data_IF_523548469600
#
_entry.id   IF_523548469600
#
_cell.length_a   1.000
_cell.length_b   1.000
_cell.length_c   1.000
_cell.angle_alpha   90.00
_cell.angle_beta   90.00
_cell.angle_gamma   90.00
#
_symmetry.space_group_name_H-M   'P 1'
#
loop_
_entity.id
_entity.type
_entity.pdbx_description
1 polymer ?
#
# COMPACT_ATOMS: atom_id res chain seq x y z
N UNK A 1 -5.60 -1.82 -21.16
CA UNK A 1 -4.97 -1.22 -20.12
C UNK A 1 -5.46 -0.23 -19.45
N UNK A 2 -5.04 0.61 -20.09
CA UNK A 2 -5.32 2.31 -18.79
C UNK A 2 -7.25 2.55 -19.30
N UNK A 3 -7.73 2.39 -20.20
CA UNK A 3 -9.02 2.44 -20.84
C UNK A 3 -9.61 1.64 -19.70
N UNK A 4 -9.25 0.47 -20.20
CA UNK A 4 -10.16 -0.27 -19.15
C UNK A 4 -9.99 -0.41 -17.86
N UNK A 5 -9.21 -0.13 -17.06
CA UNK A 5 -8.75 0.22 -15.49
C UNK A 5 -9.70 1.38 -15.54
N UNK A 6 -9.53 2.36 -16.29
CA UNK A 6 -11.02 3.30 -15.83
C UNK A 6 -12.39 3.09 -16.19
N UNK A 7 -12.44 2.38 -17.25
CA UNK A 7 -14.05 1.63 -17.45
C UNK A 7 -14.35 0.86 -15.95
N UNK A 8 -13.60 -0.02 -15.85
CA UNK A 8 -13.80 -0.69 -13.85
C UNK A 8 -13.78 0.04 -13.12
N UNK A 9 -13.64 1.11 -13.16
CA UNK A 9 -13.18 1.99 -12.04
C UNK A 9 -14.63 2.85 -11.96
N UNK A 10 -15.41 3.46 -12.88
CA UNK A 10 -16.63 4.03 -13.54
C UNK A 10 -17.95 3.00 -12.96
N UNK A 11 -17.56 1.74 -13.44
CA UNK A 11 -18.34 0.75 -12.96
C UNK A 11 -18.84 0.38 -11.58
N UNK A 12 -17.24 0.57 -10.95
CA UNK A 12 -17.22 0.40 -9.41
C UNK A 12 -18.28 1.69 -8.80
N UNK A 13 -17.90 2.67 -8.97
CA UNK A 13 -18.58 3.91 -8.55
C UNK A 13 -19.98 3.73 -8.96
N UNK A 14 -20.39 3.43 -10.08
CA UNK A 14 -22.20 3.18 -9.94
C UNK A 14 -22.55 2.25 -9.13
N UNK A 15 -21.52 1.38 -8.66
CA UNK A 15 -22.70 0.35 -7.82
C UNK A 15 -22.17 0.47 -6.11
N UNK A 16 -21.44 1.34 -5.90
CA UNK A 16 -21.02 2.28 -4.55
C UNK A 16 -22.16 3.31 -4.32
N UNK A 17 -22.15 4.08 -5.70
CA UNK A 17 -23.84 4.79 -5.07
C UNK A 17 -24.91 4.66 -5.07
N UNK A 18 -24.74 3.46 -6.00
CA UNK A 18 -26.33 2.41 -5.53
C UNK A 18 -26.74 1.47 -4.53
N UNK A 19 -25.33 1.26 -3.31
CA UNK A 19 -25.46 0.45 -2.31
C UNK A 19 -25.95 1.80 -0.96
N UNK A 20 -26.58 1.60 -0.13
CA UNK A 20 -26.24 2.24 0.85
C UNK A 20 -24.99 1.66 2.18
N UNK A 21 -25.04 0.89 2.12
CA UNK A 21 -23.91 0.79 3.08
C UNK A 21 -22.34 1.04 2.23
N UNK A 22 -22.14 1.06 1.08
CA UNK A 22 -20.93 1.86 0.54
C UNK A 22 -21.30 3.28 0.57
N UNK A 23 -22.49 3.84 0.30
CA UNK A 23 -22.30 5.45 0.22
C UNK A 23 -21.74 5.90 1.80
N UNK A 24 -22.44 5.36 2.66
CA UNK A 24 -22.54 5.48 4.35
C UNK A 24 -20.83 5.45 4.55
N UNK A 25 -20.00 4.71 3.73
CA UNK A 25 -18.60 4.87 4.13
C UNK A 25 -17.54 5.89 3.04
N UNK A 26 -18.74 5.83 2.07
CA UNK A 26 -18.14 7.53 1.64
C UNK A 26 -18.33 8.66 2.37
N UNK A 27 -19.46 8.89 2.79
CA UNK A 27 -19.98 9.95 3.71
C UNK A 27 -18.42 9.87 5.25
N UNK A 28 -18.17 8.81 5.85
CA UNK A 28 -16.94 8.53 6.25
C UNK A 28 -15.87 9.11 5.37
N UNK A 29 -15.23 8.71 4.55
CA UNK A 29 -14.57 8.77 4.17
C UNK A 29 -13.70 10.40 3.37
N UNK A 30 -14.95 10.94 3.18
CA UNK A 30 -15.54 12.14 2.98
C UNK A 30 -15.07 13.55 4.23
N UNK A 31 -15.08 12.67 5.42
CA UNK A 31 -14.60 13.29 6.47
C UNK A 31 -12.92 12.88 7.16
N UNK A 32 -12.16 12.27 6.16
CA UNK A 32 -11.15 12.01 6.49
C UNK A 32 -10.77 10.11 6.50
N UNK A 33 -9.87 10.43 7.42
CA UNK A 33 -9.27 8.62 7.56
C UNK A 33 -9.07 8.11 9.25
N UNK A 34 -9.78 7.09 9.59
CA UNK A 34 -10.18 6.24 10.84
C UNK A 34 -9.31 4.74 11.02
N UNK A 35 -8.64 4.59 10.30
CA UNK A 35 -8.00 3.01 10.18
C UNK A 35 -7.98 2.41 11.51
N UNK A 36 -8.70 1.06 11.50
CA UNK A 36 -8.82 0.33 12.57
C UNK A 36 -7.42 -0.24 13.03
N UNK A 37 -6.95 -1.23 11.60
CA UNK A 37 -5.83 -1.99 11.38
C UNK A 37 -4.31 -1.39 10.37
N UNK A 38 -3.54 -1.48 11.15
CA UNK A 38 -2.21 -1.31 10.35
C UNK A 38 -1.71 -2.94 9.58
N UNK A 39 -2.58 -2.75 8.26
CA UNK A 39 -2.51 -4.23 7.12
C UNK A 39 -0.53 -3.93 6.63
N UNK A 40 0.06 -5.53 7.19
CA UNK A 40 1.18 -5.29 6.11
C UNK A 40 1.24 -6.43 5.00
N UNK A 41 0.91 -6.30 4.02
CA UNK A 41 1.38 -7.55 3.02
C UNK A 41 2.05 -7.51 2.40
N UNK A 42 2.27 -8.87 1.98
CA UNK A 42 3.31 -9.09 0.77
C UNK A 42 2.75 -7.98 -0.41
N UNK A 43 3.71 -7.86 -1.50
CA UNK A 43 3.81 -6.91 -2.68
C UNK A 43 2.58 -7.93 -3.52
N UNK A 44 2.97 -9.37 -3.54
CA UNK A 44 2.18 -10.08 -4.25
C UNK A 44 0.52 -10.14 -3.91
N UNK A 45 0.15 -9.46 -2.34
CA UNK A 45 -0.95 -10.64 -2.03
C UNK A 45 -2.27 -9.68 -0.98
N UNK A 46 -1.19 -8.05 -1.37
CA UNK A 46 -1.48 -7.06 -1.03
C UNK A 46 -3.53 -6.63 -1.32
N UNK A 47 -3.79 -6.52 -2.33
CA UNK A 47 -5.44 -6.82 -3.11
C UNK A 47 -6.19 -7.71 -2.76
N UNK A 48 -5.02 -9.05 -2.68
CA UNK A 48 -6.34 -10.14 -2.23
C UNK A 48 -6.30 -10.38 -0.71
N UNK A 49 -5.46 -9.97 0.45
CA UNK A 49 -5.70 -9.61 1.56
C UNK A 49 -6.65 -8.54 2.21
N UNK A 50 -6.68 -7.50 1.54
CA UNK A 50 -8.41 -7.20 2.02
C UNK A 50 -9.60 -7.56 0.69
N UNK A 51 -9.41 -8.36 0.14
CA UNK A 51 -10.68 -9.03 -0.12
C UNK A 51 -10.87 -10.00 0.80
N UNK A 52 -9.74 -10.83 1.40
CA UNK A 52 -10.03 -11.98 1.69
C UNK A 52 -10.08 -11.54 3.17
N UNK A 53 -9.95 -10.98 3.83
CA UNK A 53 -10.19 -10.46 5.20
C UNK A 53 -11.38 -9.34 5.50
N UNK A 54 -12.23 -9.22 4.31
CA UNK A 54 -13.73 -8.60 3.85
C UNK A 54 -13.16 -7.12 4.43
N UNK A 55 -11.85 -6.30 4.77
CA UNK A 55 -11.36 -5.42 5.06
C UNK A 55 -12.63 -4.54 3.62
N UNK A 56 -13.11 -3.00 4.46
CA UNK A 56 -13.65 -2.15 3.05
C UNK A 56 -12.79 -0.81 3.66
N UNK A 57 -12.69 0.24 2.54
CA UNK A 57 -12.61 1.45 2.37
C UNK A 57 -12.87 2.25 4.32
N UNK A 58 -11.42 2.62 4.26
CA UNK A 58 -11.29 3.46 5.41
C UNK A 58 -10.85 2.23 6.70
N UNK A 59 -10.88 1.01 6.18
CA UNK A 59 -11.11 0.15 7.61
C UNK A 59 -9.73 -0.90 8.11
N UNK A 60 -8.70 0.11 6.91
CA UNK A 60 -6.84 -0.72 7.27
C UNK A 60 -5.87 0.52 6.56
N UNK A 61 -5.43 1.16 7.39
CA UNK A 61 -4.05 1.97 7.04
C UNK A 61 -3.04 0.57 6.33
N UNK A 62 -1.91 0.65 4.64
CA UNK A 62 -1.18 -0.14 4.65
C UNK A 62 -0.03 -0.08 4.75
N UNK A 63 0.62 -1.08 4.84
CA UNK A 63 2.63 -1.05 4.83
C UNK A 63 2.21 -2.23 3.57
N UNK A 64 3.58 -2.44 3.29
CA UNK A 64 4.07 -3.72 2.24
C UNK A 64 5.23 -4.22 3.32
N UNK A 65 5.42 -5.80 2.33
CA UNK A 65 6.56 -6.55 2.76
C UNK A 65 7.03 -7.09 1.55
N UNK A 66 8.19 -7.49 1.33
CA UNK A 66 8.60 -8.59 0.09
C UNK A 66 8.18 -9.76 0.55
N UNK A 67 7.49 -10.67 -0.39
CA UNK A 67 7.74 -11.69 -0.35
C UNK A 67 8.17 -12.85 -0.09
N UNK A 68 8.22 -13.69 1.05
CA UNK A 68 9.42 -14.32 1.06
C UNK A 68 10.67 -13.93 2.01
N UNK A 69 10.51 -12.53 2.74
CA UNK A 69 11.84 -11.66 3.03
C UNK A 69 11.04 -11.42 4.59
N UNK A 70 12.51 -11.42 5.26
CA UNK A 70 12.11 -10.70 6.89
C UNK A 70 11.86 -9.42 6.76
N UNK A 71 10.88 -8.71 7.17
CA UNK A 71 10.44 -7.39 7.24
C UNK A 71 11.88 -6.60 8.01
N UNK A 72 12.61 -5.94 7.55
CA UNK A 72 13.33 -5.17 8.27
C UNK A 72 13.45 -4.73 9.31
N UNK A 73 14.75 -3.97 10.04
CA UNK A 73 14.13 -3.11 11.17
C UNK A 73 13.75 -1.44 10.92
N UNK A 74 13.60 -1.28 11.38
CA UNK A 74 12.61 0.08 11.25
C UNK A 74 13.51 1.31 10.39
N UNK A 75 15.36 1.41 10.30
CA UNK A 75 15.74 2.02 9.82
C UNK A 75 16.02 2.19 8.35
N UNK A 76 16.00 0.06 8.36
CA UNK A 76 16.25 -0.26 7.37
C UNK A 76 14.93 -0.20 6.05
N UNK A 77 13.41 -0.10 6.47
CA UNK A 77 12.36 0.12 5.33
C UNK A 77 11.48 1.40 5.88
N UNK A 78 12.41 2.45 5.72
CA UNK A 78 11.47 3.61 6.09
C UNK A 78 10.59 3.79 4.97
N UNK A 79 10.34 3.44 3.75
CA UNK A 79 9.31 3.71 3.15
C UNK A 79 8.17 2.30 3.16
N UNK A 80 8.26 1.18 3.02
CA UNK A 80 7.61 0.19 2.65
C UNK A 80 7.01 -0.17 4.15
N UNK A 81 7.52 0.06 5.24
CA UNK A 81 6.64 -0.08 6.52
C UNK A 81 6.95 1.12 7.58
N UNK A 82 8.23 1.53 8.04
CA UNK A 82 7.88 2.34 9.22
C UNK A 82 7.60 3.77 8.82
N UNK A 83 7.30 4.56 7.78
CA UNK A 83 6.83 5.58 7.36
C UNK A 83 5.37 5.60 7.50
N UNK A 84 4.95 4.36 6.60
CA UNK A 84 3.42 3.93 6.84
C UNK A 84 3.00 3.83 8.83
N UNK A 85 3.38 2.82 9.47
CA UNK A 85 3.38 2.80 10.27
C UNK A 85 3.61 4.04 11.42
N UNK A 86 4.92 4.92 11.44
CA UNK A 86 4.70 6.29 11.88
C UNK A 86 3.89 7.13 11.23
N UNK A 87 2.92 7.38 10.43
CA UNK A 87 1.39 7.89 10.07
C UNK A 87 0.71 7.49 10.67
N UNK A 88 0.31 6.00 11.06
CA UNK A 88 -0.59 5.36 11.53
C UNK A 88 -0.99 5.75 13.31
N UNK A 89 0.65 6.05 13.53
CA UNK A 89 0.48 6.49 15.38
C UNK A 89 -0.22 7.56 15.44
N UNK A 90 -0.86 7.98 14.23
CA UNK A 90 -1.44 9.36 14.54
C UNK A 90 -3.12 9.46 14.74
N UNK A 91 -3.41 8.12 14.52
CA UNK A 91 -4.81 7.55 14.27
C UNK A 91 -5.11 7.30 15.80
N UNK A 92 -6.38 7.69 16.33
CA UNK A 92 -7.20 7.43 17.77
C UNK A 92 -7.14 5.85 17.60
N UNK A 93 -7.99 5.42 16.98
CA UNK A 93 -8.46 3.57 16.85
C UNK A 93 -6.99 2.76 15.97
N UNK A 94 -6.33 1.83 16.99
CA UNK A 94 -5.78 0.94 16.79
C UNK A 94 -5.52 -0.15 17.36
N UNK A 95 -6.93 -1.15 16.36
CA UNK A 95 -6.88 -2.36 16.94
C UNK A 95 -5.88 -3.18 16.71
N UNK A 96 -4.98 -3.63 15.74
CA UNK A 96 -4.06 -4.62 15.71
C UNK A 96 -3.34 -4.05 14.46
N UNK A 97 -1.75 -4.29 14.88
CA UNK A 97 -1.23 -4.44 13.81
C UNK A 97 -1.25 -6.27 12.84
N UNK A 98 -1.76 -5.66 11.31
CA UNK A 98 -2.19 -7.59 11.04
C UNK A 98 -1.25 -7.70 9.72
N UNK A 99 -0.58 -9.00 10.07
CA UNK A 99 0.46 -9.12 8.99
C UNK A 99 0.24 -10.39 8.57
N UNK A 100 0.21 -10.70 7.30
CA UNK A 100 -0.32 -12.18 6.04
C UNK A 100 1.45 -12.51 5.74
N UNK A 101 1.23 -13.79 6.03
CA UNK A 101 2.48 -14.66 5.55
C UNK A 101 1.36 -15.75 4.24
N UNK A 102 2.38 -16.12 2.91
CA UNK A 102 1.81 -17.58 2.90
C UNK A 102 1.91 -18.84 3.93
N UNK A 103 1.04 -19.75 3.43
CA UNK A 103 0.77 -20.66 4.34
C UNK A 103 2.12 -21.68 4.45
N UNK A 104 3.28 -21.75 3.28
CA UNK A 104 4.66 -22.44 3.16
C UNK A 104 5.22 -21.49 3.64
N UNK A 105 5.19 -19.90 4.11
CA UNK A 105 6.35 -19.15 4.56
C UNK A 105 7.48 -19.77 5.07
N UNK A 106 8.78 -19.48 5.39
CA UNK A 106 9.27 -19.80 6.70
C UNK A 106 9.12 -19.42 7.89
N UNK A 107 8.92 -20.05 8.74
CA UNK A 107 8.83 -20.00 10.34
C UNK A 107 10.13 -18.79 10.57
N UNK A 108 11.25 -18.82 10.81
CA UNK A 108 12.20 -17.83 10.61
C UNK A 108 11.99 -16.47 9.79
N UNK A 109 11.99 -16.66 8.64
CA UNK A 109 10.96 -15.41 8.08
C UNK A 109 9.98 -14.41 9.02
N UNK A 110 8.90 -15.30 9.46
CA UNK A 110 7.86 -14.90 9.82
C UNK A 110 8.31 -13.66 11.37
N UNK A 111 8.87 -15.12 12.67
CA UNK A 111 9.06 -14.76 13.31
C UNK A 111 10.04 -13.55 13.61
N UNK A 112 11.44 -13.39 12.46
CA UNK A 112 12.24 -11.87 12.80
C UNK A 112 11.63 -11.06 11.92
N UNK A 113 9.97 -11.39 10.95
CA UNK A 113 9.67 -9.78 10.99
C UNK A 113 8.86 -9.31 11.81
N UNK A 114 8.35 -10.75 12.82
CA UNK A 114 7.09 -10.26 13.56
C UNK A 114 8.35 -9.15 14.84
N UNK A 115 9.50 -9.78 15.22
CA UNK A 115 10.23 -9.54 16.15
C UNK A 115 10.77 -8.01 15.55
N UNK A 116 11.16 -7.47 14.36
CA UNK A 116 11.32 -6.29 13.81
C UNK A 116 10.05 -5.03 13.95
N UNK A 117 8.79 -5.74 13.92
CA UNK A 117 7.57 -4.68 13.61
C UNK A 117 7.45 -4.93 15.11
N UNK A 118 7.44 -5.69 16.24
CA UNK A 118 7.27 -5.13 17.61
C UNK A 118 8.24 -4.41 18.57
N UNK A 119 9.74 -4.24 17.84
CA UNK A 119 10.38 -3.51 18.43
C UNK A 119 10.97 -2.11 17.56
N UNK A 120 9.52 -1.72 16.38
CA UNK A 120 9.45 -0.67 15.51
C UNK A 120 8.90 0.15 16.81
N UNK A 121 9.18 1.33 17.19
CA UNK A 121 8.26 2.34 18.33
C UNK A 121 7.27 2.99 17.90
N UNK A 122 6.70 3.33 16.69
CA UNK A 122 5.59 3.56 16.08
C UNK A 122 4.59 2.57 16.39
N UNK A 123 4.83 1.66 16.66
CA UNK A 123 3.71 0.11 16.47
C UNK A 123 3.47 -0.62 17.77
N UNK A 124 4.92 -0.18 19.11
CA UNK A 124 4.96 -0.41 20.02
C UNK A 124 3.21 -0.67 21.28
N UNK A 125 3.19 -1.63 21.93
CA UNK A 125 2.07 -2.09 22.18
C UNK A 125 0.95 -2.11 21.49
N UNK A 126 0.62 -1.63 20.58
CA UNK A 126 -0.44 -2.30 19.48
C UNK A 126 -0.21 -4.03 19.66
N UNK A 127 -1.64 -4.33 19.68
CA UNK A 127 -1.44 -6.17 19.23
C UNK A 127 -1.17 -6.42 17.84
N UNK A 128 -0.16 -7.06 18.02
CA UNK A 128 -0.23 -8.01 16.62
C UNK A 128 -0.87 -9.10 16.21
N UNK A 129 -1.42 -9.45 14.82
CA UNK A 129 -2.26 -10.57 14.43
C UNK A 129 -1.18 -10.84 12.92
N UNK A 130 -0.69 -12.03 13.09
CA UNK A 130 -0.04 -12.77 12.27
C UNK A 130 -0.80 -13.86 11.98
N UNK A 131 -1.14 -13.76 10.08
CA UNK A 131 -1.98 -14.99 9.90
C UNK A 131 -1.15 -15.11 8.54
N UNK A 132 -1.05 -16.82 8.51
CA UNK A 132 -0.67 -17.78 7.58
C UNK A 132 -1.63 -17.83 6.85
N UNK A 133 -1.58 -17.73 5.39
CA UNK A 133 -2.64 -18.07 4.30
C UNK A 133 -2.41 -18.65 3.34
N UNK A 134 -3.97 -19.99 3.23
CA UNK A 134 -3.60 -20.14 1.78
C UNK A 134 -4.68 -19.60 0.65
N UNK A 135 -3.63 -18.55 -0.30
CA UNK A 135 -4.95 -18.29 -0.92
C UNK A 135 -5.53 -18.87 -2.18
N UNK A 136 -4.61 -20.34 -2.13
CA UNK A 136 -5.67 -21.26 -3.24
C UNK A 136 -6.64 -21.64 -2.71
N UNK A 137 -6.93 -21.93 -1.49
CA UNK A 137 -7.83 -22.79 -0.43
C UNK A 137 -8.88 -21.53 -0.14
N UNK A 138 -8.33 -20.49 0.24
CA UNK A 138 -8.83 -19.20 1.08
C UNK A 138 -8.77 -19.79 2.87
N UNK A 139 -8.22 -20.62 2.96
CA UNK A 139 -7.71 -20.47 4.54
C UNK A 139 -6.90 -20.06 4.99
N UNK A 140 -7.20 -19.33 6.27
CA UNK A 140 -6.33 -18.84 7.34
C UNK A 140 -6.52 -19.09 8.22
N UNK A 141 -4.93 -19.08 8.61
CA UNK A 141 -4.60 -19.81 10.41
C UNK A 141 -4.12 -18.36 11.12
N UNK A 142 -4.06 -18.30 12.52
CA UNK A 142 -3.18 -17.43 13.03
C UNK A 142 -2.12 -18.06 13.25
N UNK A 143 -1.02 -17.52 13.67
CA UNK A 143 0.59 -18.11 13.58
C UNK A 143 0.99 -17.62 14.95
N UNK A 144 1.16 -18.85 15.74
CA UNK A 144 1.87 -18.53 17.27
C UNK A 144 2.76 -17.84 17.45
N UNK A 145 2.40 -16.73 18.40
CA UNK A 145 3.92 -16.32 18.38
C UNK A 145 4.13 -15.35 20.10
N UNK A 146 4.83 -15.41 20.87
CA UNK A 146 5.02 -14.51 22.02
C UNK A 146 4.50 -13.03 22.57
N UNK A 147 4.29 -12.26 21.13
CA UNK A 147 4.01 -10.82 21.22
C UNK A 147 3.21 -10.70 21.71
N UNK A 148 2.43 -9.61 22.01
CA UNK A 148 0.89 -8.79 22.87
C UNK A 148 0.06 -8.95 21.22
N UNK A 149 -0.74 -9.55 21.82
CA UNK A 149 -2.35 -10.48 21.32
C UNK A 149 -3.24 -9.72 21.57
N UNK A 150 -4.14 -10.72 20.26
CA UNK A 150 -5.78 -10.18 20.54
C UNK A 150 -6.71 -10.81 19.98
N UNK A 151 -6.89 -11.99 21.02
CA UNK A 151 -7.90 -13.07 20.37
C UNK A 151 -9.29 -12.97 19.66
N UNK A 152 -9.65 -11.80 20.28
CA UNK A 152 -10.95 -11.25 19.89
C UNK A 152 -10.69 -10.47 18.09
N UNK A 153 -9.68 -9.78 17.97
CA UNK A 153 -9.68 -9.67 17.09
C UNK A 153 -9.02 -10.53 15.55
N UNK A 154 -8.09 -11.14 16.33
CA UNK A 154 -8.02 -12.15 15.50
C UNK A 154 -8.88 -13.09 14.53
N UNK A 155 -10.07 -14.04 15.85
CA UNK A 155 -10.91 -14.26 15.28
C UNK A 155 -11.76 -14.07 14.50
N UNK A 156 -12.16 -12.49 15.01
CA UNK A 156 -13.05 -11.65 14.12
C UNK A 156 -12.42 -11.77 12.26
N UNK A 157 -11.14 -11.51 12.60
CA UNK A 157 -10.44 -11.45 10.99
C UNK A 157 -10.55 -13.14 10.12
N UNK A 158 -10.65 -13.75 10.88
CA UNK A 158 -10.35 -15.20 10.31
C UNK A 158 -11.78 -15.37 10.20
N UNK A 159 -12.96 -15.14 11.22
CA UNK A 159 -14.40 -15.70 11.01
C UNK A 159 -14.71 -15.22 9.15
N UNK A 160 -14.30 -13.81 8.91
CA UNK A 160 -14.93 -13.45 7.87
C UNK A 160 -13.99 -13.86 6.78
N UNK A 161 -12.84 -14.73 6.69
CA UNK A 161 -12.21 -15.26 6.05
C UNK A 161 -13.11 -16.37 5.20
N UNK A 162 -14.10 -15.80 4.37
CA UNK A 162 -15.02 -16.74 3.64
C UNK A 162 -14.98 -17.23 2.31
N UNK A 163 -14.18 -16.16 1.32
CA UNK A 163 -13.95 -16.56 0.55
C UNK A 163 -12.59 -16.87 -0.28
N UNK A 164 -12.30 -17.45 -1.20
CA UNK A 164 -11.34 -17.93 -1.74
C UNK A 164 -10.63 -16.10 -2.88
N UNK A 165 -9.54 -15.26 -2.46
CA UNK A 165 -9.67 -13.98 -3.10
C UNK A 165 -9.66 -14.40 -4.92
N UNK A 166 -10.31 -13.47 -5.23
CA UNK A 166 -9.77 -13.57 -6.82
C UNK A 166 -8.35 -13.44 -6.86
N UNK A 167 -7.93 -14.09 -7.97
CA UNK A 167 -6.61 -14.45 -9.16
C UNK A 167 -5.82 -13.36 -8.71
N UNK A 168 -4.91 -13.16 -8.98
CA UNK A 168 -3.47 -12.34 -9.18
C UNK A 168 -3.25 -12.73 -10.78
N UNK A 169 -3.27 -11.12 -10.84
CA UNK A 169 -2.65 -10.67 -12.14
C UNK A 169 -1.53 -10.59 -12.07
N UNK A 170 -0.45 -11.15 -12.32
CA UNK A 170 1.31 -11.30 -12.11
C UNK A 170 1.77 -10.59 -12.98
N UNK A 171 1.15 -9.68 -13.75
CA UNK A 171 1.18 -9.19 -15.24
C UNK A 171 1.74 -7.46 -14.71
N UNK A 172 0.92 -6.95 -13.56
CA UNK A 172 0.67 -5.84 -13.01
C UNK A 172 0.88 -5.64 -11.10
N UNK A 173 2.11 -4.57 -11.48
CA UNK A 173 2.53 -3.80 -10.05
C UNK A 173 1.54 -2.94 -9.77
N UNK A 174 0.47 -2.50 -9.19
CA UNK A 174 0.02 -1.31 -8.75
C UNK A 174 0.42 -0.28 -7.52
N UNK A 175 1.35 0.87 -7.90
CA UNK A 175 1.72 1.77 -6.67
C UNK A 175 0.62 2.46 -6.25
N UNK A 176 0.18 2.80 -5.06
CA UNK A 176 -1.06 3.43 -4.61
C UNK A 176 -0.81 3.69 -3.00
N UNK A 177 -1.57 4.78 -2.19
CA UNK A 177 -1.11 5.16 -1.36
C UNK A 177 -1.36 4.19 -0.21
N UNK A 178 -0.98 4.51 0.72
CA UNK A 178 -0.88 3.74 2.26
C UNK A 178 -2.64 4.17 2.59
N UNK A 179 -2.88 5.18 2.31
CA UNK A 179 -3.84 5.83 2.80
C UNK A 179 -5.14 4.88 2.62
N UNK A 180 -6.30 5.14 3.52
CA UNK A 180 -7.19 3.46 3.98
C UNK A 180 -8.45 3.90 3.14
N UNK A 181 -8.44 4.81 2.45
CA UNK A 181 -9.44 5.32 2.14
C UNK A 181 -9.35 4.39 0.38
N UNK A 182 -8.31 3.94 -0.54
CA UNK A 182 -8.15 4.13 -1.60
C UNK A 182 -7.25 2.48 -1.58
N UNK A 183 -7.96 1.55 -2.15
CA UNK A 183 -7.53 0.01 -2.57
C UNK A 183 -6.77 0.40 -3.77
N UNK A 184 -6.62 -1.21 -4.00
CA UNK A 184 -5.52 -1.19 -5.72
C UNK A 184 -6.39 -1.48 -6.81
N UNK A 185 -6.88 -0.88 -7.68
CA UNK A 185 -7.86 -1.15 -8.33
C UNK A 185 -7.71 -2.60 -9.54
N UNK A 186 -8.72 -2.88 -9.37
CA UNK A 186 -8.77 -4.03 -9.77
C UNK A 186 -8.47 -4.12 -11.88
N UNK A 187 -7.50 -5.16 -12.17
CA UNK A 187 -7.03 -5.28 -13.27
C UNK A 187 -8.11 -6.04 -14.64
N UNK A 188 -7.47 -6.03 -15.53
CA UNK A 188 -8.41 -6.81 -16.73
C UNK A 188 -8.24 -8.22 -16.67
N UNK A 189 -7.48 -8.94 -15.78
CA UNK A 189 -7.48 -10.42 -15.78
C UNK A 189 -7.36 -11.15 -14.06
N UNK A 190 -7.48 -9.65 -13.09
CA UNK A 190 -7.79 -10.08 -11.78
C UNK A 190 -7.30 -9.17 -10.93
N UNK A 191 -6.82 -9.28 -9.59
CA UNK A 191 -6.65 -8.39 -8.77
C UNK A 191 -4.83 -8.14 -8.81
N UNK A 192 -4.31 -6.82 -8.80
CA UNK A 192 -2.78 -6.31 -9.27
C UNK A 192 -2.03 -6.82 -8.00
N UNK A 193 -0.63 -7.14 -8.06
CA UNK A 193 0.71 -7.23 -6.98
C UNK A 193 0.28 -6.06 -6.89
N UNK A 194 0.45 -5.51 -5.18
CA UNK A 194 0.48 -4.10 -5.06
C UNK A 194 1.77 -3.25 -4.14
N UNK A 195 2.08 -2.81 -3.69
CA UNK A 195 2.70 -1.60 -3.31
C UNK A 195 2.18 -0.70 -2.67
N UNK A 196 1.72 -0.34 -1.11
CA UNK A 196 0.88 0.71 -0.52
C UNK A 196 1.75 0.88 0.63
N UNK A 197 2.49 2.25 0.30
CA UNK A 197 2.89 3.21 1.16
C UNK A 197 2.58 4.74 1.03
N UNK A 198 3.20 5.81 1.80
CA UNK A 198 3.28 6.81 1.73
C UNK A 198 3.11 7.56 -0.03
N UNK A 199 1.76 8.08 -0.52
CA UNK A 199 2.42 8.46 -1.59
C UNK A 199 1.76 7.48 -2.74
N UNK A 200 1.78 6.60 -2.15
CA UNK A 200 2.20 5.19 -3.41
C UNK A 200 3.91 5.36 -3.62
N UNK A 201 5.08 5.79 -2.87
CA UNK A 201 6.45 5.87 -3.32
C UNK A 201 7.16 5.01 -3.70
N UNK A 202 8.34 4.70 -3.97
CA UNK A 202 9.39 3.79 -4.09
C UNK A 202 10.68 4.32 -4.23
N UNK A 203 11.55 4.01 -3.27
CA UNK A 203 12.75 4.99 -2.98
C UNK A 203 13.85 4.44 -4.30
N UNK A 204 14.53 5.52 -4.28
CA UNK A 204 15.71 5.06 -5.16
C UNK A 204 16.71 3.95 -4.69
N UNK A 205 17.14 2.93 -5.16
CA UNK A 205 18.05 2.25 -4.75
C UNK A 205 19.36 2.49 -4.49
N UNK A 206 19.78 1.56 -2.87
CA UNK A 206 20.87 2.10 -2.23
C UNK A 206 22.00 1.44 -2.03
N UNK A 207 21.96 0.24 -2.47
CA UNK A 207 22.92 -0.39 -2.82
C UNK A 207 23.08 -1.23 -1.20
N UNK A 208 22.50 -0.44 -0.51
CA UNK A 208 22.47 -1.62 1.16
C UNK A 208 21.86 -2.61 1.27
N UNK A 209 21.85 -3.52 2.36
CA UNK A 209 20.92 -4.34 3.01
C UNK A 209 20.11 -3.83 3.66
N UNK A 210 19.15 -3.29 2.55
CA UNK A 210 17.77 -2.45 3.30
C UNK A 210 16.58 -3.01 2.40
N UNK A 211 15.37 -2.66 2.72
CA UNK A 211 14.20 -2.58 1.28
C UNK A 211 14.17 -1.90 -0.11
N UNK A 212 15.24 -1.51 -0.09
CA UNK A 212 15.50 -1.21 -1.66
C UNK A 212 16.45 -2.77 -2.02
N UNK A 213 17.29 -3.10 -1.33
CA UNK A 213 17.43 -4.76 -2.03
C UNK A 213 16.65 -5.78 -1.96
N UNK A 214 15.94 -5.75 -1.15
CA UNK A 214 14.57 -6.46 -1.50
C UNK A 214 13.79 -6.50 -1.99
N UNK A 215 13.50 -5.24 -2.70
CA UNK A 215 12.33 -4.75 -3.62
C UNK A 215 13.63 -5.03 -5.03
N UNK A 216 14.35 -4.64 -4.83
CA UNK A 216 15.32 -5.49 -6.36
C UNK A 216 15.31 -7.06 -6.54
N UNK A 217 15.69 -7.82 -5.47
CA UNK A 217 15.50 -9.23 -5.36
C UNK A 217 13.91 -10.05 -6.38
N UNK A 218 12.94 -9.06 -5.42
CA UNK A 218 11.53 -9.04 -6.09
C UNK A 218 11.61 -9.03 -7.73
N UNK A 219 12.30 -7.63 -8.09
CA UNK A 219 11.89 -7.42 -9.29
C UNK A 219 12.25 -8.24 -10.28
N UNK A 220 13.60 -8.45 -9.75
CA UNK A 220 14.69 -9.69 -10.49
C UNK A 220 13.46 -11.16 -10.49
N UNK A 221 13.00 -11.37 -9.70
CA UNK A 221 12.61 -13.09 -10.20
C UNK A 221 11.23 -12.60 -10.21
N UNK A 222 10.35 -11.38 -10.10
CA UNK A 222 9.24 -11.37 -10.90
C UNK A 222 9.26 -10.95 -12.41
N UNK A 223 10.28 -10.20 -12.86
CA UNK A 223 10.93 -10.12 -14.58
C UNK A 223 10.84 -11.38 -15.52
N UNK A 224 11.56 -12.55 -14.40
CA UNK A 224 12.06 -13.59 -14.87
C UNK A 224 10.44 -14.73 -14.77
N UNK A 225 9.48 -14.32 -14.72
CA UNK A 225 8.21 -14.99 -14.75
C UNK A 225 6.95 -14.34 -15.41
N UNK A 226 5.98 -15.57 -15.64
CA UNK A 226 5.01 -14.63 -16.48
C UNK A 226 5.21 -14.50 -17.77
N UNK A 227 4.70 -13.16 -18.40
CA UNK A 227 4.45 -12.51 -19.93
C UNK A 227 5.88 -11.83 -19.93
N UNK A 228 6.05 -11.58 -21.27
CA UNK A 228 7.32 -10.77 -21.91
C UNK A 228 7.26 -9.32 -21.47
N UNK A 229 6.02 -8.72 -21.14
CA UNK A 229 5.82 -7.50 -20.45
C UNK A 229 5.25 -7.11 -19.33
N UNK A 230 5.81 -6.40 -18.50
CA UNK A 230 5.52 -6.04 -17.04
C UNK A 230 5.04 -4.47 -16.73
N UNK A 231 4.18 -4.30 -16.34
CA UNK A 231 3.79 -2.88 -15.69
C UNK A 231 3.83 -2.53 -14.09
N UNK A 232 4.28 -1.26 -13.99
CA UNK A 232 4.17 -0.62 -13.00
C UNK A 232 3.43 0.43 -13.09
N UNK A 233 1.84 0.17 -12.55
CA UNK A 233 0.88 1.64 -12.70
C UNK A 233 1.36 2.17 -11.46
N UNK A 234 1.35 3.60 -11.28
CA UNK A 234 1.29 4.22 -10.33
C UNK A 234 0.13 5.16 -10.39
N UNK A 235 -0.85 5.18 -9.41
CA UNK A 235 -1.80 5.95 -8.98
C UNK A 235 -2.53 6.69 -7.93
N UNK A 236 -2.15 7.80 -8.55
CA UNK A 236 -2.33 9.36 -7.55
C UNK A 236 -3.74 9.17 -6.89
N UNK A 237 -4.11 9.87 -5.53
CA UNK A 237 -5.34 9.88 -5.06
C UNK A 237 -5.32 11.57 -4.64
N UNK A 238 -6.48 11.63 -4.58
CA UNK A 238 -7.06 13.29 -3.81
C UNK A 238 -8.40 13.12 -4.05
N UNK A 239 -8.84 14.89 -3.55
CA UNK A 239 -10.53 14.61 -3.78
C UNK A 239 -10.35 15.29 -4.82
N UNK A 240 -11.27 14.87 -6.06
CA UNK A 240 -11.30 15.23 -7.50
C UNK A 240 -12.88 16.00 -7.86
N UNK A 241 -13.45 16.04 -6.67
CA UNK A 241 -15.13 16.89 -6.37
C UNK A 241 -14.49 17.61 -5.34
N UNK A 242 -15.54 18.36 -5.05
CA UNK A 242 -15.40 19.91 -3.80
C UNK A 242 -15.31 18.72 -2.70
N UNK A 243 -16.10 18.05 -2.43
CA UNK A 243 -15.98 17.42 -1.45
C UNK A 243 -15.18 15.96 -1.15
N UNK A 244 -14.91 15.61 0.29
CA UNK A 244 -13.44 15.05 0.46
C UNK A 244 -11.63 15.90 1.11
N UNK A 245 -10.92 14.83 1.40
CA UNK A 245 -9.73 15.05 2.23
C UNK A 245 -8.65 14.85 1.02
N UNK A 246 -7.49 15.30 1.15
CA UNK A 246 -6.18 15.55 -0.04
C UNK A 246 -5.46 14.24 1.03
N UNK A 247 -4.55 13.78 -0.16
CA UNK A 247 -3.58 12.78 0.00
C UNK A 247 -3.07 13.11 1.35
N UNK A 248 -2.95 12.65 2.59
CA UNK A 248 -2.10 12.94 3.71
C UNK A 248 -0.64 13.38 3.25
N UNK A 249 -0.01 12.67 2.90
CA UNK A 249 1.41 12.04 2.38
C UNK A 249 1.54 13.41 1.72
N UNK A 250 0.57 13.62 0.41
CA UNK A 250 1.08 14.86 -0.28
C UNK A 250 0.69 16.21 0.37
N UNK A 251 -0.13 16.41 1.05
CA UNK A 251 -0.19 17.09 1.94
C UNK A 251 0.91 17.59 2.69
N UNK A 252 0.98 16.77 3.33
CA UNK A 252 2.50 16.79 4.13
C UNK A 252 3.74 16.85 4.08
N UNK A 253 3.94 16.39 2.87
CA UNK A 253 5.37 16.87 1.42
C UNK A 253 5.41 18.02 1.34
N UNK A 254 4.51 19.26 0.77
CA UNK A 254 5.05 20.52 0.88
C UNK A 254 5.31 21.47 1.96
N UNK A 255 4.99 20.85 3.01
CA UNK A 255 5.53 21.33 4.38
C UNK A 255 6.30 20.77 5.24
N UNK A 256 7.54 19.40 5.17
CA UNK A 256 7.90 18.82 5.97
C UNK A 256 8.35 19.43 7.02
N UNK A 257 8.78 20.48 7.37
CA UNK A 257 9.02 21.46 8.12
C UNK A 257 7.79 21.16 9.85
N UNK A 258 6.73 20.96 8.99
CA UNK A 258 5.81 21.01 9.73
C UNK A 258 5.38 19.91 10.16
N UNK A 259 6.13 18.40 9.92
CA UNK A 259 5.50 17.05 10.36
C UNK A 259 6.62 16.54 11.50
N UNK A 260 6.26 16.03 12.28
CA UNK A 260 7.10 15.65 13.58
C UNK A 260 7.28 13.60 13.77
N UNK A 261 8.22 13.76 14.20
CA UNK A 261 8.00 11.81 14.45
C UNK A 261 9.51 11.85 13.45
N UNK A 262 10.31 10.56 14.38
CA UNK A 262 11.68 10.01 13.91
C UNK A 262 11.83 9.69 12.47
N UNK A 263 10.35 8.50 12.76
CA UNK A 263 10.52 8.12 11.48
C UNK A 263 9.46 8.72 10.20
N UNK A 264 8.56 9.51 10.64
CA UNK A 264 8.04 10.27 9.54
C UNK A 264 8.39 11.19 8.88
N UNK A 265 9.11 12.15 9.74
CA UNK A 265 9.90 13.41 9.14
C UNK A 265 10.90 13.29 8.13
N UNK A 266 11.66 11.61 7.96
CA UNK A 266 12.64 11.92 7.02
C UNK A 266 12.01 11.17 5.84
N UNK A 267 10.96 10.40 6.15
CA UNK A 267 9.70 10.16 4.64
C UNK A 267 9.47 10.90 4.06
N UNK A 268 8.59 12.32 5.07
CA UNK A 268 8.09 13.01 4.26
C UNK A 268 9.25 14.33 3.44
N UNK A 269 10.59 14.12 4.07
CA UNK A 269 11.32 15.38 3.93
C UNK A 269 11.68 14.86 2.17
N UNK A 270 11.80 13.16 2.35
CA UNK A 270 12.39 12.33 0.95
C UNK A 270 11.04 12.84 -0.32
N UNK A 271 10.32 12.68 -0.03
CA UNK A 271 8.80 12.97 -1.25
C UNK A 271 9.05 14.41 -1.27
N UNK A 272 9.13 15.20 -0.23
CA UNK A 272 9.66 16.82 -1.24
C UNK A 272 10.45 16.95 -1.78
N UNK A 273 11.96 16.38 -1.63
CA UNK A 273 12.61 16.89 -2.31
C UNK A 273 12.82 15.96 -3.73
N UNK A 274 12.19 14.65 -3.81
CA UNK A 274 12.44 13.84 -5.30
C UNK A 274 11.12 14.48 -5.91
N UNK A 275 10.07 14.83 -5.32
CA UNK A 275 8.78 15.68 -6.25
C UNK A 275 9.67 16.59 -6.65
N UNK A 276 10.07 17.50 -5.95
CA UNK A 276 10.41 18.67 -5.90
C UNK A 276 11.77 19.29 -7.26
N UNK A 277 12.34 17.71 -7.66
CA UNK A 277 13.47 17.85 -8.72
C UNK A 277 12.58 18.07 -10.24
N UNK A 278 11.41 17.64 -10.29
CA UNK A 278 10.05 17.66 -11.34
C UNK A 278 9.32 18.49 -11.62
N UNK A 279 9.39 19.67 -10.02
CA UNK A 279 8.67 20.82 -10.50
C UNK A 279 9.06 21.96 -10.82
N UNK A 280 9.03 23.04 -11.70
CA UNK A 280 9.61 24.28 -12.06
C UNK A 280 9.35 25.24 -10.79
N UNK A 281 8.17 25.19 -10.04
CA UNK A 281 7.95 26.16 -9.22
C UNK A 281 6.91 25.59 -8.13
N UNK A 282 6.96 26.02 -6.83
CA UNK A 282 6.05 25.11 -5.24
C UNK A 282 4.74 24.58 -5.90
N UNK A 283 4.63 23.28 -5.74
CA UNK A 283 3.21 23.21 -6.47
C UNK A 283 2.07 23.63 -5.78
N UNK A 284 0.65 23.74 -6.97
CA UNK A 284 -0.21 24.50 -5.99
C UNK A 284 -1.14 23.62 -5.23
N UNK A 285 -0.86 22.32 -5.30
CA UNK A 285 -1.62 21.59 -4.72
C UNK A 285 -1.33 20.08 -4.40
N UNK A 286 -1.50 18.95 -3.19
CA UNK A 286 -1.02 18.12 -3.14
C UNK A 286 -0.99 17.22 -4.31
N UNK A 287 -2.25 16.94 -4.78
CA UNK A 287 -2.16 16.10 -6.25
C UNK A 287 -1.71 16.38 -7.32
N UNK A 288 -1.35 17.98 -7.39
CA UNK A 288 0.22 18.53 -8.07
C UNK A 288 1.46 17.55 -7.69
N UNK A 289 1.38 17.67 -6.05
CA UNK A 289 2.80 17.15 -5.76
C UNK A 289 2.78 15.78 -5.93
N UNK A 290 2.24 15.14 -6.30
CA UNK A 290 1.55 13.52 -6.40
C UNK A 290 1.84 13.33 -7.32
N UNK A 291 1.32 14.29 -8.62
CA UNK A 291 1.86 13.81 -10.20
C UNK A 291 3.17 14.02 -9.82
N UNK A 292 4.13 15.01 -9.61
CA UNK A 292 5.89 15.15 -9.31
C UNK A 292 6.49 13.79 -8.92
N UNK A 293 5.75 13.00 -8.27
CA UNK A 293 5.99 12.11 -7.50
C UNK A 293 6.27 10.62 -8.27
N UNK A 294 5.10 10.86 -9.39
CA UNK A 294 4.66 9.66 -10.11
C UNK A 294 5.92 9.97 -11.24
N UNK A 295 6.59 11.06 -11.87
CA UNK A 295 8.08 11.20 -12.31
C UNK A 295 9.30 10.37 -11.60
N UNK A 296 9.58 11.49 -10.15
CA UNK A 296 10.20 10.51 -9.78
C UNK A 296 10.33 8.88 -9.23
N UNK A 297 9.41 8.38 -9.09
CA UNK A 297 9.24 6.40 -9.35
C UNK A 297 9.66 6.07 -10.09
N UNK A 298 9.30 6.87 -11.49
CA UNK A 298 10.09 6.26 -12.99
C UNK A 298 11.69 6.26 -13.15
N UNK A 299 11.90 7.28 -12.01
CA UNK A 299 13.28 7.68 -11.98
C UNK A 299 14.27 6.55 -11.13
N UNK A 300 13.57 6.73 -9.91
CA UNK A 300 14.03 6.08 -8.82
C UNK A 300 14.11 4.25 -9.59
N UNK A 301 13.12 3.96 -9.97
CA UNK A 301 13.05 2.30 -10.81
C UNK A 301 14.30 2.16 -11.16
N UNK A 302 14.61 3.57 -11.98
CA UNK A 302 15.71 3.05 -13.26
C UNK A 302 17.18 2.81 -12.67
N UNK A 303 17.13 3.45 -11.00
CA UNK A 303 18.19 2.79 -10.75
C UNK A 303 18.17 1.84 -10.09
N UNK A 304 17.60 0.61 -10.14
CA UNK A 304 17.30 -0.84 -9.52
C UNK A 304 18.03 -1.30 -10.47
N UNK A 305 18.92 -2.61 -10.33
CA UNK A 305 19.73 -2.94 -10.82
C UNK A 305 19.10 -4.43 -11.79
N UNK A 306 18.12 -5.19 -11.36
CA UNK A 306 17.04 -5.45 -11.80
C UNK A 306 15.83 -4.77 -12.67
N UNK A 307 16.07 -3.73 -12.81
CA UNK A 307 14.81 -2.89 -13.94
C UNK A 307 15.15 -3.11 -15.06
N UNK A 308 14.77 -3.54 -15.94
CA UNK A 308 14.97 -3.68 -17.35
C UNK A 308 13.44 -2.76 -18.24
N UNK A 309 13.82 -1.63 -18.59
CA UNK A 309 13.08 -0.46 -19.32
C UNK A 309 12.38 -1.27 -20.67
N UNK A 310 13.23 -2.21 -21.15
CA UNK A 310 12.67 -3.59 -22.02
C UNK A 310 11.33 -4.66 -21.76
N UNK A 311 11.56 -4.78 -20.33
CA UNK A 311 10.49 -5.53 -19.90
C UNK A 311 9.49 -4.85 -19.00
N UNK A 312 9.47 -3.60 -18.59
CA UNK A 312 9.09 -3.16 -17.53
C UNK A 312 8.32 -1.97 -18.20
N UNK A 313 7.21 -1.56 -17.79
CA UNK A 313 6.67 -0.26 -18.32
C UNK A 313 6.23 0.21 -17.50
N UNK A 314 6.56 1.70 -17.07
CA UNK A 314 5.71 2.40 -16.12
C UNK A 314 4.96 3.69 -16.64
N UNK A 315 3.76 3.42 -15.86
CA UNK A 315 2.21 4.37 -16.44
C UNK A 315 1.90 4.53 -15.41
N UNK A 316 1.48 5.91 -15.58
CA UNK A 316 1.25 6.99 -14.47
C UNK A 316 -0.77 7.09 -15.20
N UNK A 317 -1.61 6.25 -14.37
CA UNK A 317 -3.16 6.37 -14.41
C UNK A 317 -3.58 7.73 -14.16
N UNK A 318 -4.92 7.79 -14.32
CA UNK A 318 -5.37 9.38 -13.72
C UNK A 318 -5.42 8.90 -11.97
N UNK A 319 -6.15 10.11 -11.31
CA UNK A 319 -6.07 9.73 -9.94
C UNK A 319 -7.29 9.69 -9.32
N UNK A 320 -7.26 8.27 -8.50
CA UNK A 320 -7.93 7.76 -7.38
C UNK A 320 -9.12 8.58 -6.51
N UNK A 321 -10.32 9.10 -6.61
CA UNK A 321 -11.22 9.94 -5.78
C UNK A 321 -11.46 8.78 -4.54
N UNK A 322 -10.89 9.74 -3.33
CA UNK A 322 -11.09 9.17 -2.06
C UNK A 322 -12.11 9.04 -1.25
N UNK A 323 -13.49 9.78 -2.25
CA UNK A 323 -14.86 8.88 -1.93
C UNK A 323 -15.76 8.23 -2.66
N UNK A 324 -15.31 7.89 -3.63
CA UNK A 324 -16.09 7.64 -4.70
C UNK A 324 -14.91 6.00 -5.20
N UNK A 325 -13.80 6.10 -4.82
CA UNK A 325 -13.29 4.95 -5.49
C UNK A 325 -12.81 5.40 -7.11
N UNK A 326 -12.97 6.05 -7.71
CA UNK A 326 -13.25 6.25 -9.42
C UNK A 326 -11.92 7.31 -9.49
N UNK A 327 -11.29 6.59 -10.67
CA UNK A 327 -9.88 6.88 -11.40
C UNK A 327 -10.77 7.85 -12.54
N UNK A 328 -10.23 9.57 -11.89
CA UNK A 328 -10.50 10.17 -13.25
C UNK A 328 -9.23 10.54 -14.08
N UNK A 329 -9.03 10.61 -15.19
CA UNK A 329 -8.14 11.07 -16.08
C UNK A 329 -7.60 12.42 -15.29
N UNK A 330 -6.10 12.69 -16.24
CA UNK A 330 -5.88 13.83 -15.98
C UNK A 330 -5.84 14.89 -16.96
N UNK A 331 -6.62 15.69 -17.31
CA UNK A 331 -6.86 16.53 -18.28
C UNK A 331 -5.40 16.67 -18.96
#
# INVERSE_FOLDING_TARGET
MINELVEISKATRVERKNNPILRERMNVAANGQQPRFLLISSIKRSAQDLQLLDLKQGDAFSGTRVPGRTIPQADKTPIFFSGPAAYNEHFPEKNAVVITFEHDEDDAVIEASLKNVSENPDTKGIPLVALKVNYNTGEIEAYSHSYFRNQAVEDHLITRARTIPTEVNDDVIVLVCSDSRVHPPLTYAGLPYAIQTLGGHIPAYTGQDDETAQFNAFLETWQATGSEKKYVVFVPHGKTEEEGQHCGAGKASLNPSDVHGTYLRPVIETLNQEASSFESAPPESPERRLVALGEAIKKNLSTYPAYDETKIEVLRLGMIDTVTGEIKDFD
#
